data_IF_323607737662
#
_entry.id   IF_323607737662
#
_cell.length_a   1.000
_cell.length_b   1.000
_cell.length_c   1.000
_cell.angle_alpha   90.00
_cell.angle_beta   90.00
_cell.angle_gamma   90.00
#
_symmetry.space_group_name_H-M   'P 1'
#
loop_
_entity.id
_entity.type
_entity.pdbx_description
1 polymer ?
#
# COMPACT_ATOMS: atom_id res chain seq x y z
N UNK A 1 0.66 3.84 2.50
CA UNK A 1 1.53 2.30 2.61
C UNK A 1 1.35 1.59 1.26
N UNK A 2 0.28 0.73 1.64
CA UNK A 2 -0.46 0.00 1.17
C UNK A 2 -1.07 0.36 0.10
N UNK A 3 -1.20 1.40 -0.22
CA UNK A 3 -1.43 1.85 -1.81
C UNK A 3 -0.30 1.81 -2.85
N UNK A 4 0.55 0.98 -2.33
CA UNK A 4 1.61 0.36 -3.71
C UNK A 4 0.91 -1.12 -4.08
N UNK A 5 0.31 -1.98 -3.05
CA UNK A 5 -0.25 -3.11 -3.14
C UNK A 5 -1.80 -2.77 -3.93
N UNK A 6 -2.57 -1.93 -3.16
CA UNK A 6 -3.94 -1.12 -4.03
C UNK A 6 -3.85 -0.58 -5.34
N UNK A 7 -2.32 -0.03 -5.71
CA UNK A 7 -2.31 0.55 -7.04
C UNK A 7 -2.39 -0.60 -8.01
N UNK A 8 -2.29 -1.78 -8.05
CA UNK A 8 -2.24 -2.81 -8.54
C UNK A 8 -4.01 -2.76 -9.10
N UNK A 9 -4.53 -2.99 -7.78
CA UNK A 9 -5.83 -3.08 -7.61
C UNK A 9 -6.30 -1.75 -8.32
N UNK A 10 -6.59 -0.65 -7.75
CA UNK A 10 -7.21 0.45 -8.08
C UNK A 10 -6.92 0.88 -9.46
N UNK A 11 -6.08 0.33 -10.14
CA UNK A 11 -6.02 0.42 -11.65
C UNK A 11 -7.11 -0.09 -12.56
N UNK A 12 -7.56 -0.82 -11.79
CA UNK A 12 -8.92 -1.60 -12.62
C UNK A 12 -10.19 -0.80 -12.13
N UNK A 13 -10.46 -0.03 -11.65
CA UNK A 13 -11.51 0.90 -11.39
C UNK A 13 -11.96 1.65 -12.15
N UNK A 14 -10.58 2.80 -12.27
CA UNK A 14 -10.74 3.92 -13.40
C UNK A 14 -11.00 3.40 -14.53
N UNK A 15 -11.23 2.23 -15.18
CA UNK A 15 -11.59 1.67 -16.88
C UNK A 15 -12.58 2.13 -17.66
N UNK A 16 -13.55 2.22 -16.60
CA UNK A 16 -14.88 2.57 -17.18
C UNK A 16 -15.11 4.43 -17.22
N UNK A 17 -14.79 5.61 -17.15
CA UNK A 17 -14.98 6.75 -17.95
C UNK A 17 -16.29 6.65 -18.40
N UNK A 18 -17.11 6.38 -18.25
CA UNK A 18 -18.74 6.77 -19.07
C UNK A 18 -18.38 8.14 -19.00
N UNK A 19 -18.64 9.08 -19.80
CA UNK A 19 -19.50 10.16 -19.89
C UNK A 19 -20.01 10.70 -18.78
N UNK A 20 -20.24 11.32 -17.73
CA UNK A 20 -21.06 11.46 -16.57
C UNK A 20 -21.94 13.13 -17.06
N UNK A 21 -23.15 12.54 -17.27
CA UNK A 21 -24.03 13.95 -17.65
C UNK A 21 -23.62 14.59 -16.34
N UNK A 22 -24.04 15.62 -15.88
CA UNK A 22 -23.94 16.90 -15.29
C UNK A 22 -24.76 16.35 -14.22
N UNK A 23 -25.47 15.42 -13.47
CA UNK A 23 -26.27 14.96 -12.68
C UNK A 23 -25.66 14.38 -11.40
N UNK A 24 -25.61 15.66 -10.04
CA UNK A 24 -25.58 15.22 -8.89
C UNK A 24 -24.12 14.35 -8.72
N UNK A 25 -23.07 14.63 -8.13
CA UNK A 25 -21.87 13.82 -8.16
C UNK A 25 -22.26 13.51 -6.46
N UNK A 26 -22.23 11.83 -6.86
CA UNK A 26 -22.51 11.11 -5.58
C UNK A 26 -21.43 10.58 -4.71
N UNK A 27 -21.32 10.78 -3.47
CA UNK A 27 -20.26 10.33 -2.74
C UNK A 27 -20.26 8.46 -3.23
N UNK A 28 -19.15 8.04 -2.80
CA UNK A 28 -18.93 6.68 -3.12
C UNK A 28 -18.15 6.29 -1.93
N UNK A 29 -19.02 5.16 -0.96
CA UNK A 29 -18.32 4.44 0.29
C UNK A 29 -17.41 3.28 -0.23
N UNK A 30 -16.51 2.78 0.24
CA UNK A 30 -15.67 1.93 -0.16
C UNK A 30 -14.99 0.67 0.85
N UNK A 31 -14.74 -0.27 0.50
CA UNK A 31 -13.59 -0.92 1.46
C UNK A 31 -13.09 -2.18 0.98
N UNK A 32 -11.93 -2.24 1.39
CA UNK A 32 -11.17 -3.55 1.20
C UNK A 32 -10.52 -4.37 2.15
N UNK A 33 -10.01 -5.25 1.97
CA UNK A 33 -9.66 -6.73 2.73
C UNK A 33 -8.72 -7.01 2.06
N UNK A 34 -7.35 -7.19 2.52
CA UNK A 34 -6.31 -7.53 2.35
C UNK A 34 -5.87 -8.84 3.17
N UNK A 35 -5.51 -10.09 2.65
CA UNK A 35 -5.12 -11.01 3.34
C UNK A 35 -4.00 -11.65 2.97
N UNK A 36 -2.84 -11.31 3.28
CA UNK A 36 -1.78 -11.91 2.86
C UNK A 36 -0.50 -12.71 4.01
N UNK A 37 0.63 -13.54 3.51
CA UNK A 37 0.99 -14.58 3.82
C UNK A 37 2.37 -13.73 4.77
N UNK A 38 2.35 -12.82 4.14
CA UNK A 38 3.80 -11.29 4.93
C UNK A 38 3.21 -10.17 4.86
N UNK A 39 3.36 -8.83 5.39
CA UNK A 39 3.26 -7.59 5.28
C UNK A 39 4.28 -7.03 4.93
N UNK A 40 4.98 -6.65 3.80
CA UNK A 40 6.21 -6.10 2.87
C UNK A 40 5.60 -4.73 2.40
N UNK A 41 6.48 -3.53 3.15
CA UNK A 41 6.45 -2.52 2.82
C UNK A 41 7.63 -1.93 2.58
N UNK A 42 8.04 -1.36 1.40
CA UNK A 42 8.97 -0.31 0.90
C UNK A 42 10.08 -1.28 0.60
N UNK A 43 9.73 -2.64 0.35
CA UNK A 43 10.75 -3.77 0.27
C UNK A 43 10.99 -4.19 1.92
N UNK A 44 10.87 -3.39 2.77
CA UNK A 44 11.32 -4.33 4.10
C UNK A 44 9.45 -4.94 4.70
N UNK A 45 10.39 -6.33 5.55
CA UNK A 45 9.42 -7.40 5.73
C UNK A 45 9.28 -6.82 7.53
N UNK A 46 7.71 -6.44 7.47
CA UNK A 46 7.10 -5.89 9.22
C UNK A 46 6.55 -7.03 9.68
N UNK A 47 5.97 -7.96 9.19
CA UNK A 47 5.53 -8.93 9.85
C UNK A 47 5.72 -10.02 8.81
N UNK A 48 6.38 -11.52 9.05
CA UNK A 48 6.61 -12.42 7.92
C UNK A 48 5.52 -13.14 8.09
N UNK A 49 4.57 -13.23 8.55
CA UNK A 49 3.09 -14.27 8.90
C UNK A 49 1.84 -13.51 8.61
N UNK A 50 1.01 -14.26 8.39
CA UNK A 50 -0.28 -14.00 7.98
C UNK A 50 -0.61 -12.66 8.71
N UNK A 51 -1.71 -11.70 7.39
CA UNK A 51 -1.74 -10.42 8.04
C UNK A 51 -3.44 -10.25 7.64
N UNK A 52 -4.32 -9.63 8.19
CA UNK A 52 -5.48 -8.77 7.57
C UNK A 52 -5.22 -7.49 7.36
N UNK A 53 -5.83 -7.00 6.39
CA UNK A 53 -5.66 -5.41 5.84
C UNK A 53 -6.60 -5.22 5.48
N UNK A 54 -7.47 -4.56 6.55
CA UNK A 54 -8.98 -3.97 6.40
C UNK A 54 -8.33 -2.05 6.18
N UNK A 55 -9.35 -1.77 4.97
CA UNK A 55 -9.16 -0.66 4.58
C UNK A 55 -10.83 -0.15 4.06
N UNK A 56 -11.20 1.14 4.73
CA UNK A 56 -12.67 1.75 4.60
C UNK A 56 -12.77 3.40 4.12
N UNK A 57 -13.22 3.32 3.15
CA UNK A 57 -12.82 5.18 2.75
C UNK A 57 -14.14 5.07 2.07
N UNK A 58 -14.23 6.86 2.01
CA UNK A 58 -15.27 8.08 1.15
C UNK A 58 -14.55 8.54 -0.23
N UNK A 59 -14.94 8.45 -0.98
CA UNK A 59 -14.88 9.25 -2.12
C UNK A 59 -15.89 10.54 -2.40
N UNK A 60 -15.59 11.41 -2.31
CA UNK A 60 -16.65 12.65 -2.78
C UNK A 60 -15.80 13.83 -4.27
N UNK A 61 -16.87 13.59 -5.48
CA UNK A 61 -16.68 14.05 -6.26
C UNK A 61 -16.40 15.25 -6.07
N UNK A 62 -15.40 16.68 -6.88
CA UNK A 62 -15.22 17.63 -6.55
C UNK A 62 -14.52 18.15 -8.01
N UNK A 63 -16.20 18.59 -8.78
CA UNK A 63 -15.82 18.81 -9.84
C UNK A 63 -15.23 17.94 -11.22
N UNK A 64 -13.83 18.06 -11.91
CA UNK A 64 -13.28 17.28 -12.31
C UNK A 64 -11.95 16.45 -11.87
N UNK A 65 -11.99 16.80 -10.15
CA UNK A 65 -11.12 15.98 -9.65
C UNK A 65 -12.21 15.22 -8.31
N UNK A 66 -11.47 14.36 -7.73
CA UNK A 66 -11.86 13.67 -6.13
C UNK A 66 -11.05 13.50 -5.32
N UNK A 67 -11.89 13.84 -3.87
CA UNK A 67 -11.32 13.75 -2.69
C UNK A 67 -11.63 12.09 -2.33
N UNK A 68 -10.96 11.34 -2.07
CA UNK A 68 -10.75 10.71 -1.45
C UNK A 68 -10.12 10.48 0.19
N UNK A 69 -11.19 10.43 1.50
CA UNK A 69 -10.77 9.75 2.73
C UNK A 69 -10.73 8.35 3.21
N UNK A 70 -9.50 8.10 3.98
CA UNK A 70 -10.01 6.84 4.42
C UNK A 70 -9.60 6.21 5.81
N UNK A 71 -8.97 4.76 6.10
CA UNK A 71 -8.57 4.29 7.41
C UNK A 71 -8.02 2.93 7.02
N UNK A 72 -7.22 2.76 7.22
CA UNK A 72 -6.42 1.62 7.29
C UNK A 72 -5.69 0.98 8.33
N UNK A 73 -5.83 -0.42 8.25
CA UNK A 73 -5.45 -1.48 9.25
C UNK A 73 -4.18 -2.52 8.92
N UNK A 74 -3.42 -2.59 9.81
CA UNK A 74 -2.49 -3.63 9.42
C UNK A 74 -2.71 -4.77 11.12
N UNK A 75 -3.54 -5.83 11.16
CA UNK A 75 -3.70 -6.68 11.69
C UNK A 75 -3.04 -7.85 11.78
N UNK A 76 -2.61 -8.21 13.19
CA UNK A 76 -1.99 -9.86 13.42
C UNK A 76 -3.12 -10.97 13.51
N UNK A 77 -3.67 -11.74 13.20
CA UNK A 77 -4.73 -13.09 13.67
C UNK A 77 -3.83 -13.54 14.73
N UNK A 78 -2.54 -13.84 14.30
CA UNK A 78 -2.02 -14.79 15.13
C UNK A 78 -0.94 -14.53 16.31
N UNK A 79 -0.95 -15.05 17.35
CA UNK A 79 0.26 -15.29 18.22
C UNK A 79 2.01 -15.42 17.81
N UNK A 80 2.82 -14.14 17.25
CA UNK A 80 3.88 -14.46 16.18
C UNK A 80 5.36 -14.16 17.39
N UNK A 81 5.50 -14.92 18.45
CA UNK A 81 6.62 -14.97 19.57
C UNK A 81 7.41 -15.92 19.11
N UNK A 82 7.42 -17.02 18.25
CA UNK A 82 8.54 -17.88 18.00
C UNK A 82 9.81 -16.86 17.49
N UNK A 83 11.06 -17.60 17.36
CA UNK A 83 12.35 -17.03 17.59
C UNK A 83 12.89 -16.38 16.32
N UNK A 84 11.66 -16.62 14.93
CA UNK A 84 12.23 -16.39 13.78
C UNK A 84 11.11 -15.29 13.48
N UNK A 85 10.30 -15.28 14.01
CA UNK A 85 9.13 -14.39 13.71
C UNK A 85 9.30 -13.14 13.70
N UNK A 86 8.83 -12.12 12.74
CA UNK A 86 9.08 -10.63 12.57
C UNK A 86 7.57 -10.30 12.92
N UNK A 87 7.15 -9.74 13.62
CA UNK A 87 5.86 -9.13 14.19
C UNK A 87 5.74 -6.98 14.27
N UNK A 88 5.06 -7.10 13.48
CA UNK A 88 4.95 -5.34 13.85
C UNK A 88 4.40 -4.94 15.24
N UNK A 89 3.28 -5.89 15.63
CA UNK A 89 2.65 -5.44 16.72
C UNK A 89 3.58 -6.02 18.16
N UNK A 90 4.90 -6.85 17.98
CA UNK A 90 5.73 -7.39 18.38
C UNK A 90 4.98 -8.58 19.34
N UNK A 91 4.08 -9.10 18.63
CA UNK A 91 3.94 -10.73 18.53
C UNK A 91 2.72 -11.48 19.53
N UNK A 92 2.77 -10.26 20.93
CA UNK A 92 2.51 -11.12 22.17
C UNK A 92 1.01 -11.40 22.10
N UNK A 93 0.10 -10.91 21.74
CA UNK A 93 -1.30 -11.29 21.55
C UNK A 93 -1.90 -11.66 19.86
N UNK A 94 -3.11 -12.45 19.82
CA UNK A 94 -3.55 -12.60 18.94
C UNK A 94 -4.86 -11.96 18.42
N UNK A 95 -5.05 -11.73 17.02
CA UNK A 95 -5.61 -10.35 16.66
C UNK A 95 -5.14 -8.90 17.17
N UNK A 96 -4.19 -8.55 17.12
CA UNK A 96 -3.60 -7.33 17.73
C UNK A 96 -3.30 -6.33 16.22
N UNK A 97 -3.99 -5.24 16.50
CA UNK A 97 -3.65 -3.80 15.59
C UNK A 97 -2.27 -3.12 16.03
N UNK A 98 -1.52 -3.82 14.84
CA UNK A 98 -0.33 -3.53 14.81
C UNK A 98 -0.09 -1.98 14.33
N UNK A 99 -0.54 -1.54 13.47
CA UNK A 99 -0.65 -0.29 12.30
C UNK A 99 -1.76 0.30 12.39
N UNK A 100 -2.33 1.57 12.32
CA UNK A 100 -3.35 1.92 11.85
C UNK A 100 -3.13 3.30 11.15
N UNK A 101 -3.63 3.69 9.24
CA UNK A 101 -3.42 4.66 8.82
C UNK A 101 -4.72 5.62 8.36
N UNK A 102 -4.53 6.75 9.11
CA UNK A 102 -5.71 7.27 8.38
C UNK A 102 -4.84 8.03 6.90
N UNK A 103 -5.87 8.41 6.41
CA UNK A 103 -5.12 8.86 4.73
C UNK A 103 -6.62 9.97 4.16
N UNK A 104 -5.74 11.26 2.91
CA UNK A 104 -6.89 11.64 2.46
C UNK A 104 -5.90 11.88 0.70
N UNK A 105 -6.24 12.06 0.42
CA UNK A 105 -6.23 12.56 -1.24
C UNK A 105 -6.87 13.13 -2.30
N UNK A 106 -6.13 13.93 -3.34
CA UNK A 106 -7.00 14.52 -4.21
C UNK A 106 -6.65 13.80 -5.37
N UNK A 107 -7.52 13.56 -6.56
CA UNK A 107 -7.07 13.25 -7.42
C UNK A 107 -7.68 13.58 -8.86
N UNK A 108 -6.72 14.29 -9.37
CA UNK A 108 -7.04 15.32 -10.77
C UNK A 108 -6.67 14.50 -11.81
N UNK A 109 -7.65 14.15 -12.70
CA UNK A 109 -7.23 13.43 -14.19
C UNK A 109 -7.28 14.45 -15.34
N UNK A 110 -6.53 14.24 -15.72
CA UNK A 110 -6.25 15.30 -17.29
C UNK A 110 -5.48 15.11 -18.21
N UNK A 111 -6.05 14.89 -19.55
CA UNK A 111 -5.73 14.32 -20.86
C UNK A 111 -5.62 12.61 -20.15
N UNK A 112 -4.29 11.69 -20.58
CA UNK A 112 -3.76 10.83 -19.95
C UNK A 112 -2.59 11.04 -18.86
N UNK A 113 -2.90 11.75 -18.30
CA UNK A 113 -2.16 11.62 -16.79
C UNK A 113 -3.58 11.55 -15.81
N UNK A 114 -2.87 11.18 -14.35
CA UNK A 114 -4.00 11.20 -13.43
C UNK A 114 -3.00 11.99 -12.28
N UNK A 115 -2.87 12.86 -11.36
CA UNK A 115 -2.33 13.39 -11.06
C UNK A 115 -2.88 13.75 -9.12
N UNK A 116 -2.42 13.06 -8.33
CA UNK A 116 -2.53 12.91 -6.83
C UNK A 116 -1.72 13.97 -5.83
N UNK A 117 -2.20 14.34 -5.37
CA UNK A 117 -1.58 14.96 -4.16
C UNK A 117 -2.30 14.47 -2.47
N UNK A 118 -1.40 13.93 -1.05
CA UNK A 118 -2.27 13.66 -0.25
C UNK A 118 -1.26 13.23 0.70
N UNK A 119 -2.20 13.07 2.15
CA UNK A 119 -1.67 12.80 3.60
C UNK A 119 -1.47 11.50 3.54
N UNK A 120 -1.03 11.09 4.68
CA UNK A 120 -0.65 9.76 5.68
C UNK A 120 -0.54 9.72 6.87
N UNK A 121 -1.22 9.19 7.95
CA UNK A 121 -0.49 9.34 9.41
C UNK A 121 -0.70 8.10 9.86
N UNK A 122 0.27 7.68 10.12
CA UNK A 122 0.60 6.20 10.40
C UNK A 122 0.44 6.25 12.03
N UNK A 123 -0.24 5.47 12.35
CA UNK A 123 -0.15 5.36 13.93
C UNK A 123 0.02 3.52 14.58
N UNK A 124 1.00 3.35 15.32
CA UNK A 124 1.69 2.27 15.91
C UNK A 124 0.97 1.98 17.46
N UNK A 125 -0.21 1.50 17.31
CA UNK A 125 -0.79 1.11 18.83
C UNK A 125 -0.23 0.05 20.12
N UNK A 126 0.76 -0.13 19.61
CA UNK A 126 1.28 -0.88 20.90
C UNK A 126 2.72 -0.41 20.94
N UNK A 127 3.08 0.81 20.73
CA UNK A 127 4.32 1.45 21.14
C UNK A 127 4.57 1.76 22.86
N UNK A 128 3.23 1.25 23.32
CA UNK A 128 3.58 0.78 25.18
C UNK A 128 4.76 0.40 25.85
N UNK A 129 5.46 -0.31 24.77
CA UNK A 129 6.51 -0.77 25.81
C UNK A 129 8.25 -0.02 25.45
N UNK A 130 8.10 1.36 24.33
CA UNK A 130 8.82 1.77 24.29
C UNK A 130 8.73 3.22 24.64
N UNK A 131 9.73 3.87 25.10
CA UNK A 131 9.82 5.72 25.49
C UNK A 131 9.11 6.55 24.62
N UNK A 132 9.38 6.18 23.29
CA UNK A 132 9.15 6.92 21.91
C UNK A 132 7.91 6.92 21.62
N UNK A 133 7.21 8.00 21.21
CA UNK A 133 6.24 8.08 19.77
C UNK A 133 6.57 7.35 18.54
N UNK A 134 6.22 6.88 17.79
CA UNK A 134 6.68 6.40 16.53
C UNK A 134 5.89 7.05 15.51
N UNK A 135 4.63 7.60 15.87
CA UNK A 135 3.66 7.95 15.17
C UNK A 135 3.98 8.71 13.93
N UNK A 136 3.69 8.96 13.09
CA UNK A 136 4.38 10.19 12.07
C UNK A 136 3.57 10.17 10.76
N UNK A 137 3.61 11.22 10.04
CA UNK A 137 2.61 11.96 8.91
C UNK A 137 3.83 11.95 7.69
N UNK A 138 3.24 11.42 6.86
CA UNK A 138 3.74 12.26 5.20
C UNK A 138 2.90 12.96 4.40
N UNK A 139 3.23 13.80 3.74
CA UNK A 139 2.81 13.95 2.29
C UNK A 139 3.22 13.37 1.18
N UNK A 140 2.26 13.34 0.13
CA UNK A 140 2.79 12.31 -1.14
C UNK A 140 2.01 13.51 -2.15
N UNK A 141 3.25 12.89 -3.57
CA UNK A 141 2.73 13.38 -4.90
C UNK A 141 2.56 12.06 -5.85
N UNK A 142 1.76 12.23 -6.97
CA UNK A 142 1.73 11.21 -7.46
C UNK A 142 1.58 11.01 -9.02
N UNK A 143 1.64 10.58 -10.16
CA UNK A 143 1.65 11.17 -11.24
C UNK A 143 1.55 9.75 -12.07
N UNK A 144 0.48 9.27 -12.83
CA UNK A 144 0.03 8.26 -13.54
C UNK A 144 -0.34 8.18 -14.65
N UNK A 145 0.34 8.02 -16.26
CA UNK A 145 -0.13 7.81 -17.35
C UNK A 145 -0.60 6.70 -17.93
N UNK A 146 -1.96 7.23 -18.24
CA UNK A 146 -2.81 6.47 -19.44
C UNK A 146 -2.41 5.88 -20.75
N UNK A 147 -0.81 5.17 -20.56
CA UNK A 147 0.08 4.65 -22.15
C UNK A 147 0.41 3.58 -22.23
N UNK A 148 0.67 2.97 -22.92
CA UNK A 148 1.32 1.21 -22.42
C UNK A 148 2.28 1.31 -21.74
N UNK A 149 2.02 0.77 -21.00
CA UNK A 149 2.76 -0.14 -19.44
C UNK A 149 2.17 0.84 -18.03
N UNK A 150 1.59 1.99 -18.77
CA UNK A 150 0.87 2.62 -17.53
C UNK A 150 2.18 3.16 -16.02
N UNK A 151 2.85 3.89 -16.66
CA UNK A 151 3.58 4.14 -16.06
C UNK A 151 2.99 5.02 -14.98
N UNK A 152 3.70 5.26 -13.60
CA UNK A 152 3.82 5.62 -12.55
C UNK A 152 5.06 5.90 -11.81
N UNK A 153 5.14 7.59 -11.14
CA UNK A 153 6.25 8.08 -10.48
C UNK A 153 5.19 8.72 -8.87
N UNK A 154 5.93 8.37 -8.24
CA UNK A 154 5.58 8.96 -6.76
C UNK A 154 6.32 9.50 -5.69
N UNK A 155 5.90 10.48 -5.14
CA UNK A 155 7.02 10.94 -4.03
C UNK A 155 6.53 10.85 -2.92
N UNK A 156 7.08 10.51 -1.61
CA UNK A 156 6.62 10.78 -0.39
C UNK A 156 7.76 11.52 0.76
N UNK A 157 7.08 12.59 1.54
CA UNK A 157 8.22 13.21 2.12
C UNK A 157 7.46 13.33 3.56
N UNK A 158 8.01 12.81 4.58
CA UNK A 158 8.08 12.65 5.90
C UNK A 158 8.15 14.41 6.34
N UNK A 159 7.22 14.43 7.46
CA UNK A 159 6.80 16.15 7.34
C UNK A 159 7.26 15.95 9.41
N UNK A 160 7.05 15.37 10.05
CA UNK A 160 7.00 15.08 11.20
C UNK A 160 8.23 14.38 11.72
N UNK A 161 8.77 13.13 11.71
CA UNK A 161 9.68 12.59 12.54
C UNK A 161 11.08 12.20 12.10
N UNK A 162 10.73 11.95 10.32
CA UNK A 162 12.07 11.66 10.03
C UNK A 162 12.38 12.33 9.33
N UNK A 163 11.55 13.32 8.20
CA UNK A 163 11.77 14.56 7.31
C UNK A 163 12.73 14.38 6.12
N UNK A 164 12.18 12.70 5.94
CA UNK A 164 12.89 12.38 4.68
C UNK A 164 12.30 12.19 3.31
N UNK A 165 12.80 11.86 2.62
CA UNK A 165 12.04 11.67 0.95
C UNK A 165 12.03 10.42 0.47
N UNK A 166 10.90 9.52 0.17
CA UNK A 166 10.74 7.98 -0.12
C UNK A 166 10.49 8.02 -1.83
N UNK A 167 11.04 7.69 -2.79
CA UNK A 167 10.82 7.94 -4.43
C UNK A 167 10.34 6.35 -4.81
N UNK A 168 8.93 6.53 -5.86
CA UNK A 168 9.14 5.12 -6.38
C UNK A 168 8.56 5.12 -7.90
N UNK A 169 8.88 4.46 -8.83
CA UNK A 169 8.37 4.41 -10.29
C UNK A 169 7.99 3.25 -10.11
N UNK A 170 7.22 3.19 -11.01
CA UNK A 170 6.48 1.59 -11.02
C UNK A 170 5.76 1.54 -12.86
N UNK A 171 5.93 0.26 -13.38
CA UNK A 171 4.91 -0.13 -14.67
C UNK A 171 4.22 -1.06 -14.02
N UNK A 172 2.58 -1.42 -15.23
CA UNK A 172 2.01 -2.17 -15.07
C UNK A 172 1.71 -2.56 -16.63
N UNK A 173 1.07 -4.11 -16.62
CA UNK A 173 0.56 -4.49 -18.19
C UNK A 173 -0.12 -5.46 -17.57
N UNK A 174 -1.60 -5.45 -18.72
CA UNK A 174 -2.85 -6.50 -18.40
C UNK A 174 -2.82 -7.21 -19.51
N UNK A 175 -2.67 -8.55 -19.52
CA UNK A 175 -2.48 -9.05 -20.85
C UNK A 175 -4.01 -10.16 -20.33
N UNK A 176 -4.74 -9.88 -21.40
CA UNK A 176 -6.15 -10.32 -21.73
C UNK A 176 -5.91 -12.09 -22.21
N UNK A 177 -5.52 -13.18 -21.75
CA UNK A 177 -6.16 -13.72 -22.83
C UNK A 177 -7.93 -14.22 -23.59
N UNK A 178 -7.20 -14.74 -24.97
CA UNK A 178 -8.60 -14.77 -25.93
C UNK A 178 -9.46 -15.59 -25.18
N UNK A 179 -10.99 -15.25 -25.37
CA UNK A 179 -11.94 -15.92 -25.15
C UNK A 179 -11.77 -16.21 -23.15
N UNK A 180 -11.14 -15.53 -22.53
CA UNK A 180 -11.35 -15.42 -20.47
C UNK A 180 -11.93 -14.51 -19.94
N UNK A 181 -12.91 -14.55 -19.38
CA UNK A 181 -12.97 -13.78 -18.44
C UNK A 181 -12.37 -13.07 -17.65
N UNK A 182 -11.05 -13.41 -17.30
CA UNK A 182 -9.88 -13.06 -16.54
C UNK A 182 -9.08 -12.14 -17.67
N UNK A 183 -8.33 -11.11 -16.32
CA UNK A 183 -7.02 -10.94 -17.09
C UNK A 183 -5.36 -11.17 -15.94
N UNK A 184 -4.61 -11.08 -16.42
CA UNK A 184 -3.01 -10.96 -15.90
C UNK A 184 -3.03 -10.10 -15.64
N UNK A 185 -2.39 -9.91 -14.67
CA UNK A 185 -1.37 -8.51 -14.46
C UNK A 185 -0.31 -8.16 -14.20
N UNK A 186 0.80 -7.72 -14.85
CA UNK A 186 1.86 -7.81 -14.85
C UNK A 186 2.41 -6.61 -13.90
N UNK A 187 3.43 -6.59 -13.11
CA UNK A 187 4.12 -4.99 -12.43
C UNK A 187 5.08 -5.28 -12.43
N UNK A 188 5.81 -4.07 -12.04
CA UNK A 188 7.08 -3.87 -11.77
C UNK A 188 6.89 -2.19 -10.97
N UNK A 189 8.04 -2.75 -9.84
CA UNK A 189 7.92 -1.41 -9.01
C UNK A 189 9.45 -1.28 -8.57
N UNK A 190 10.41 -0.21 -8.76
CA UNK A 190 11.31 0.32 -7.87
C UNK A 190 11.25 1.17 -6.77
N UNK A 191 11.70 1.04 -6.01
CA UNK A 191 12.19 2.23 -4.60
C UNK A 191 13.35 2.50 -4.41
N UNK A 192 13.81 3.95 -4.06
CA UNK A 192 14.69 4.66 -3.76
C UNK A 192 14.29 5.66 -2.48
N UNK A 193 15.13 5.45 -1.27
CA UNK A 193 15.27 6.25 -0.23
C UNK A 193 16.29 7.27 -0.05
N UNK A 194 15.46 8.69 0.24
CA UNK A 194 16.58 9.71 0.26
C UNK A 194 16.20 10.75 1.54
N UNK A 195 16.90 10.14 2.69
CA UNK A 195 16.86 10.65 3.86
C UNK A 195 15.64 10.15 4.76
N UNK A 196 15.09 9.17 4.66
CA UNK A 196 14.34 8.30 5.82
C UNK A 196 15.05 7.36 6.26
N UNK A 197 16.35 7.25 6.51
CA UNK A 197 17.61 6.74 7.24
C UNK A 197 17.30 6.72 8.65
N UNK A 198 17.54 5.38 9.71
CA UNK A 198 17.91 5.34 10.62
C UNK A 198 18.92 6.56 10.96
N UNK A 199 18.79 7.41 11.94
CA UNK A 199 19.90 7.96 12.70
C UNK A 199 20.21 7.01 13.66
N UNK A 200 21.84 7.24 13.38
CA UNK A 200 22.60 6.17 14.07
C UNK A 200 23.15 7.09 15.62
N UNK A 201 23.11 6.63 16.38
CA UNK A 201 24.02 7.32 17.55
C UNK A 201 25.43 7.52 17.74
N UNK A 202 26.39 7.94 18.30
CA UNK A 202 27.90 7.95 18.27
C UNK A 202 28.15 6.49 18.28
N UNK A 203 27.45 5.05 18.61
CA UNK A 203 28.06 3.95 18.90
C UNK A 203 27.87 3.08 17.89
N UNK A 204 26.95 3.76 16.76
CA UNK A 204 26.44 3.26 15.22
C UNK A 204 25.29 2.07 15.52
N UNK A 205 24.35 3.20 16.98
CA UNK A 205 22.95 2.01 17.07
C UNK A 205 21.94 3.09 16.62
N UNK A 206 21.30 2.42 16.12
CA UNK A 206 19.90 3.02 15.67
C UNK A 206 19.03 3.72 16.75
N UNK A 207 18.98 5.37 16.82
CA UNK A 207 18.56 6.00 17.84
C UNK A 207 16.89 6.18 17.35
N UNK A 208 16.21 6.04 16.14
CA UNK A 208 14.83 6.13 16.11
C UNK A 208 15.11 5.62 14.56
N UNK A 209 14.25 4.13 14.85
CA UNK A 209 14.15 3.72 13.32
C UNK A 209 12.87 3.60 12.82
N UNK A 210 12.69 4.54 12.63
CA UNK A 210 11.36 5.12 11.59
C UNK A 210 11.39 4.26 10.13
N UNK A 211 10.44 3.52 9.68
CA UNK A 211 10.78 2.96 7.95
C UNK A 211 12.64 1.87 8.37
N UNK A 212 12.57 1.72 9.00
CA UNK A 212 13.83 0.64 8.93
C UNK A 212 14.82 0.83 7.35
N UNK A 213 14.94 2.47 7.37
CA UNK A 213 16.55 2.09 6.05
C UNK A 213 17.37 2.52 6.68
N UNK A 214 18.51 1.58 6.35
CA UNK A 214 19.69 1.48 7.07
C UNK A 214 20.59 2.87 6.16
N UNK A 215 20.40 3.35 5.44
CA UNK A 215 21.07 4.41 4.18
C UNK A 215 20.05 5.16 3.35
N UNK A 216 20.49 5.76 2.28
CA UNK A 216 20.20 6.24 1.25
C UNK A 216 20.24 5.62 0.22
N UNK A 217 19.13 5.70 -1.17
CA UNK A 217 19.60 4.50 -2.41
C UNK A 217 18.73 3.71 -2.57
N UNK A 218 19.14 2.98 -3.32
CA UNK A 218 17.65 1.87 -4.02
C UNK A 218 17.19 0.73 -2.98
N UNK A 219 15.95 1.32 -2.73
CA UNK A 219 15.53 -0.24 -1.45
C UNK A 219 14.91 -1.33 -1.97
N UNK A 220 14.32 -1.14 -2.88
CA UNK A 220 13.95 -2.63 -3.55
C UNK A 220 13.11 -2.71 -5.24
N UNK A 221 13.56 -3.57 -5.29
CA UNK A 221 12.43 -3.87 -6.95
C UNK A 221 11.19 -5.25 -6.25
N UNK A 222 10.50 -4.87 -6.69
CA UNK A 222 9.15 -5.62 -6.59
C UNK A 222 8.69 -6.06 -8.03
N UNK A 223 8.50 -7.10 -8.13
CA UNK A 223 7.98 -7.74 -9.40
C UNK A 223 6.21 -8.60 -8.81
N UNK A 224 5.56 -8.26 -9.34
CA UNK A 224 3.93 -8.83 -9.44
C UNK A 224 3.34 -9.21 -10.34
N UNK A 225 2.23 -10.17 -10.16
CA UNK A 225 1.74 -10.61 -10.73
C UNK A 225 0.31 -11.12 -10.09
N UNK A 226 -0.90 -10.55 -10.91
CA UNK A 226 -2.23 -10.34 -10.33
C UNK A 226 -3.11 -10.87 -11.34
N UNK A 227 -4.33 -11.66 -10.79
CA UNK A 227 -5.21 -12.27 -11.78
C UNK A 227 -7.37 -11.79 -10.96
N UNK A 228 -7.09 -10.35 -11.46
CA UNK A 228 -8.37 -9.55 -11.01
C UNK A 228 -9.60 -10.30 -11.48
N UNK A 229 -10.87 -10.70 -10.76
CA UNK A 229 -11.95 -10.93 -11.01
C UNK A 229 -13.27 -10.45 -10.36
N UNK A 230 -14.21 -10.41 -10.70
CA UNK A 230 -15.35 -9.92 -10.47
C UNK A 230 -16.64 -11.00 -10.00
N UNK A 231 -17.03 -11.16 -8.93
CA UNK A 231 -18.05 -12.18 -8.43
C UNK A 231 -19.22 -11.39 -7.44
N UNK A 232 -20.96 -11.25 -8.18
CA UNK A 232 -21.35 -10.31 -7.88
C UNK A 232 -20.90 -8.82 -7.42
N UNK A 233 -21.00 -8.29 -6.27
CA UNK A 233 -20.90 -6.63 -5.94
C UNK A 233 -19.15 -6.73 -5.68
N UNK A 234 -18.80 -8.16 -5.30
CA UNK A 234 -17.39 -7.80 -4.92
C UNK A 234 -16.23 -8.18 -6.06
N UNK A 235 -15.16 -7.52 -5.76
CA UNK A 235 -13.97 -7.80 -6.59
C UNK A 235 -12.96 -8.14 -6.26
N UNK A 236 -12.12 -9.38 -6.16
CA UNK A 236 -11.13 -10.41 -5.99
C UNK A 236 -9.79 -9.98 -6.94
N UNK A 237 -8.83 -9.50 -6.10
CA UNK A 237 -7.20 -9.42 -6.65
C UNK A 237 -6.59 -10.64 -6.25
N UNK A 238 -6.24 -11.80 -6.55
CA UNK A 238 -5.11 -12.57 -6.00
C UNK A 238 -3.91 -12.46 -6.69
N UNK A 239 -2.63 -12.18 -5.79
CA UNK A 239 -1.20 -11.69 -6.23
C UNK A 239 -0.28 -12.16 -5.20
N UNK A 240 0.62 -12.12 -6.33
CA UNK A 240 2.25 -13.00 -5.55
C UNK A 240 3.18 -11.49 -6.03
N UNK A 241 4.26 -11.70 -5.33
CA UNK A 241 5.18 -10.34 -5.06
C UNK A 241 6.55 -11.33 -4.94
N UNK A 242 7.34 -11.16 -6.07
CA UNK A 242 8.82 -11.12 -5.53
C UNK A 242 9.76 -10.09 -5.58
N UNK A 243 10.31 -9.46 -4.22
CA UNK A 243 10.86 -8.47 -3.83
C UNK A 243 11.97 -8.91 -3.92
N UNK A 244 13.14 -8.12 -4.42
CA UNK A 244 14.58 -8.08 -4.48
C UNK A 244 14.73 -6.48 -3.46
N UNK A 245 15.41 -7.14 -2.49
CA UNK A 245 15.98 -5.63 -1.29
C UNK A 245 17.46 -5.35 -1.73
N UNK A 246 17.73 -4.23 -1.90
CA UNK A 246 18.89 -3.17 -1.96
C UNK A 246 19.69 -3.91 -0.43
N UNK A 247 21.02 -3.91 -1.00
CA UNK A 247 21.60 -4.24 0.03
C UNK A 247 21.90 -3.25 1.20
N UNK A 248 22.40 -1.84 0.77
CA UNK A 248 22.28 -0.89 1.85
C UNK A 248 21.25 -0.09 2.40
N UNK A 249 19.93 -0.22 1.84
CA UNK A 249 18.74 0.83 2.17
C UNK A 249 17.67 -0.25 3.11
N UNK A 250 17.59 -1.57 2.83
CA UNK A 250 16.93 -2.56 3.66
C UNK A 250 17.47 -3.89 4.59
N UNK A 251 18.72 -3.16 5.62
CA UNK A 251 19.63 -4.04 6.44
C UNK A 251 19.08 -4.47 7.28
N UNK A 252 17.87 -4.29 7.81
CA UNK A 252 17.00 -4.43 9.09
C UNK A 252 16.38 -5.04 8.81
N UNK A 253 16.30 -5.90 7.71
CA UNK A 253 14.26 -6.66 7.51
C UNK A 253 14.59 -7.93 8.18
N UNK A 254 15.81 -8.50 8.86
CA UNK A 254 15.63 -10.06 9.56
C UNK A 254 16.69 -9.93 10.53
N UNK A 255 15.89 -10.53 11.64
CA UNK A 255 16.73 -10.90 13.30
C UNK A 255 17.33 -12.39 12.59
N UNK A 256 18.57 -12.31 12.75
CA UNK A 256 18.67 -13.52 13.18
C UNK A 256 19.53 -13.86 14.41
N UNK A 257 18.84 -14.94 14.57
CA UNK A 257 18.97 -15.12 15.96
C UNK A 257 20.06 -16.02 16.62
N UNK A 258 20.75 -16.49 15.20
CA UNK A 258 21.77 -17.32 15.57
C UNK A 258 23.24 -16.13 15.93
N UNK A 259 23.11 -14.86 15.28
CA UNK A 259 23.93 -13.60 15.55
C UNK A 259 24.03 -12.79 15.95
N UNK A 260 22.30 -12.73 16.18
CA UNK A 260 21.62 -11.66 17.11
C UNK A 260 21.78 -10.12 16.15
N UNK A 261 22.02 -10.22 14.89
CA UNK A 261 22.22 -8.94 13.74
C UNK A 261 21.02 -8.91 12.78
N UNK A 262 20.60 -8.18 12.78
CA UNK A 262 19.54 -8.24 11.48
C UNK A 262 20.13 -7.92 10.15
N UNK A 263 19.60 -8.78 9.10
CA UNK A 263 19.92 -9.16 7.94
C UNK A 263 18.83 -9.20 7.30
N UNK A 264 19.54 -7.75 6.01
CA UNK A 264 18.35 -7.94 4.62
C UNK A 264 18.11 -9.64 4.59
N UNK A 265 17.04 -9.74 3.56
CA UNK A 265 16.77 -11.10 3.03
C UNK A 265 16.98 -10.05 1.71
N UNK A 266 17.90 -10.86 0.10
CA UNK A 266 17.95 -10.35 -0.66
C UNK A 266 17.11 -10.55 -1.64
N UNK A 267 15.88 -11.58 -1.00
CA UNK A 267 14.61 -11.74 -1.99
C UNK A 267 13.44 -12.43 -0.89
N UNK A 268 12.48 -11.81 -1.25
CA UNK A 268 11.37 -11.81 -0.22
C UNK A 268 9.99 -12.82 -1.52
N UNK A 269 9.62 -13.65 -1.45
CA UNK A 269 8.31 -14.26 -2.10
C UNK A 269 7.27 -13.89 -1.34
N UNK A 270 5.98 -13.65 -1.27
CA UNK A 270 4.68 -13.23 -0.59
C UNK A 270 3.60 -12.82 -1.84
N UNK A 271 2.26 -13.11 -0.75
CA UNK A 271 1.21 -13.18 -1.85
C UNK A 271 -0.05 -13.02 -0.75
N UNK A 272 -1.02 -12.78 -1.86
CA UNK A 272 -2.30 -12.95 -0.98
C UNK A 272 -3.79 -12.41 -1.78
N UNK A 273 -4.56 -12.06 -1.06
CA UNK A 273 -6.02 -11.28 -2.24
C UNK A 273 -5.95 -10.29 -1.27
N UNK A 274 -6.49 -9.40 -2.12
CA UNK A 274 -7.67 -8.32 -2.00
C UNK A 274 -8.80 -8.17 -2.29
N UNK A 275 -10.13 -8.24 -1.50
CA UNK A 275 -11.33 -7.84 -1.37
C UNK A 275 -11.81 -6.93 -1.68
N UNK A 276 -12.56 -6.23 -2.38
CA UNK A 276 -13.29 -4.93 -2.95
C UNK A 276 -14.61 -4.86 -2.88
N UNK A 277 -15.11 -4.06 -2.51
CA UNK A 277 -16.46 -3.31 -2.23
C UNK A 277 -16.34 -2.11 -2.56
N UNK A 278 -17.56 -1.90 -3.34
CA UNK A 278 -17.43 -0.07 -3.21
C UNK A 278 -19.29 0.57 -3.72
N UNK A 279 -20.00 1.25 -3.16
CA UNK A 279 -21.31 1.67 -3.71
C UNK A 279 -21.36 3.19 -3.42
N UNK A 280 -21.83 3.78 -4.53
CA UNK A 280 -22.54 5.24 -5.10
C UNK A 280 -23.57 5.29 -3.91
N UNK A 281 -23.55 6.31 -2.90
CA UNK A 281 -24.67 6.89 -1.94
C UNK A 281 -25.43 7.48 -2.92
N UNK A 282 -26.93 7.31 -2.64
CA UNK A 282 -27.85 8.26 -2.84
C UNK A 282 -28.26 8.23 -4.64
N UNK A 283 -28.05 7.08 -5.34
CA UNK A 283 -28.70 6.67 -6.48
C UNK A 283 -29.77 6.07 -6.42
N UNK A 284 -30.70 7.49 -7.08
CA UNK A 284 -32.42 6.99 -7.37
C UNK A 284 -32.53 5.41 -7.72
N UNK A 285 -33.15 4.78 -7.44
CA UNK A 285 -34.02 3.74 -8.19
C UNK A 285 -33.81 3.60 -9.35
N UNK A 286 -33.27 3.31 -10.29
CA UNK A 286 -33.56 3.46 -11.48
C UNK A 286 -34.99 3.14 -12.02
N UNK A 287 -35.88 4.25 -12.85
CA UNK A 287 -37.09 3.65 -12.41
C UNK A 287 -37.45 2.57 -13.60
N UNK A 288 -37.89 1.78 -13.27
CA UNK A 288 -38.12 0.49 -14.44
C UNK A 288 -38.51 1.28 -16.19
N UNK A 289 -37.93 0.71 -16.60
CA UNK A 289 -37.86 1.49 -17.84
C UNK A 289 -39.85 0.70 -18.55
N UNK A 290 -40.69 1.67 -18.76
CA UNK A 290 -41.65 1.34 -19.07
C UNK A 290 -41.67 0.58 -20.33
N UNK A 291 -42.35 -0.42 -20.44
CA UNK A 291 -42.67 -1.24 -21.81
C UNK A 291 -44.01 -1.12 -22.72
#
# INVERSE_FOLDING_TARGET
MQRTNLVVAALFVTGTLACATPGHAQVTVGADLGAFTSYVWRGITYTNKFVLQPDAYLTFPTGPATFTAGGWFNIEPGKYDGATDISEGGGASSFDVAEFDWWGEFNYPYEKANFTLGGTGYIFPNDAGFTKDFNTVEIYGKVALSVPLNPKLAAWYDVDKVKGLYLEGSVSHSIQPKDQKFSVVLGALAGFNAGQDANLDAAGFPQAEFFNFADDGFTHLDLSAAVPFSAGPLSFSPAIHFVITGDDATKFTKFDPTTGQLNSKDVKLWGGVTISWSRALGAAPEEPEAK
#
